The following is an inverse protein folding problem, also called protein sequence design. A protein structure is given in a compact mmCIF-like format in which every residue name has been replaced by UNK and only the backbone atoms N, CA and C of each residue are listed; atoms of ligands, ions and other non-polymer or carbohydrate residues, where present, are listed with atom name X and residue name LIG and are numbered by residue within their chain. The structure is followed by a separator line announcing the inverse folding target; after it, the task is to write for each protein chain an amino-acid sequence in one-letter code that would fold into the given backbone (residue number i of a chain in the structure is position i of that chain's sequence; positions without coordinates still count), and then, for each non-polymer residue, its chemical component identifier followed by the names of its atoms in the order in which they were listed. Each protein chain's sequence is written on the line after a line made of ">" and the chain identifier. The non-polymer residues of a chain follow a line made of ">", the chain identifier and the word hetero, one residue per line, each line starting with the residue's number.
data_IF_494733947314
#
_entry.id   IF_494733947314
#
_cell.length_a   1.000
_cell.length_b   1.000
_cell.length_c   1.000
_cell.angle_alpha   90.00
_cell.angle_beta   90.00
_cell.angle_gamma   90.00
#
_symmetry.space_group_name_H-M   'P 1'
#
loop_
_entity.id
_entity.type
_entity.pdbx_description
1 polymer ?
#
# COMPACT_ATOMS: atom_id res chain seq x y z
N UNK A 1 9.41 -9.78 16.88
CA UNK A 1 8.34 -8.90 16.83
C UNK A 1 8.35 -8.69 15.25
N UNK A 2 6.85 -8.63 14.82
CA UNK A 2 6.22 -8.15 13.31
C UNK A 2 5.82 -6.94 13.72
N UNK A 3 6.90 -5.98 12.47
CA UNK A 3 6.13 -4.47 12.70
C UNK A 3 5.31 -4.46 11.23
N UNK A 4 4.43 -3.54 11.72
CA UNK A 4 2.83 -3.12 10.51
C UNK A 4 3.31 -1.88 10.25
N UNK A 5 3.56 -1.25 9.15
CA UNK A 5 3.41 -0.09 8.90
C UNK A 5 2.55 0.23 8.72
N UNK A 6 1.65 1.25 8.75
CA UNK A 6 0.13 2.01 7.88
C UNK A 6 0.94 3.43 7.47
N UNK A 7 0.40 3.18 5.92
CA UNK A 7 0.45 4.64 5.56
C UNK A 7 -0.67 4.56 4.51
N UNK A 8 -1.28 5.66 4.06
CA UNK A 8 -2.26 6.54 3.77
C UNK A 8 -1.54 7.17 2.59
N UNK A 9 -2.38 7.03 1.27
CA UNK A 9 -2.00 7.38 -0.19
C UNK A 9 -3.56 8.06 -0.30
N UNK A 10 -3.35 9.66 -0.71
CA UNK A 10 -4.85 10.06 -0.90
C UNK A 10 -4.54 9.78 -2.72
N UNK A 11 -6.10 9.07 -2.67
CA UNK A 11 -6.63 8.94 -4.33
C UNK A 11 -7.20 9.62 -5.17
N UNK A 12 -7.58 10.43 -6.30
CA UNK A 12 -8.51 10.98 -6.64
C UNK A 12 -9.84 10.04 -6.61
N UNK A 13 -10.88 10.01 -6.78
CA UNK A 13 -12.25 9.30 -6.86
C UNK A 13 -12.18 8.67 -8.59
N UNK A 14 -12.02 9.75 -8.97
CA UNK A 14 -12.37 9.39 -10.44
C UNK A 14 -11.13 8.30 -11.08
N UNK A 15 -10.07 8.43 -10.24
CA UNK A 15 -8.89 7.58 -11.33
C UNK A 15 -8.67 6.76 -10.11
N UNK A 16 -9.64 6.10 -9.21
CA UNK A 16 -9.25 5.03 -8.25
C UNK A 16 -8.37 3.63 -8.54
N UNK A 17 -9.11 2.72 -10.03
CA UNK A 17 -8.54 1.69 -10.26
C UNK A 17 -7.21 1.74 -10.90
N UNK A 18 -7.08 2.89 -12.23
CA UNK A 18 -5.67 2.93 -12.18
C UNK A 18 -4.51 3.67 -10.92
N UNK A 19 -5.10 4.34 -10.20
CA UNK A 19 -3.96 4.46 -9.33
C UNK A 19 -3.67 3.33 -8.35
N UNK A 20 -4.48 2.64 -8.14
CA UNK A 20 -4.84 1.45 -7.24
C UNK A 20 -3.28 0.22 -7.50
N UNK A 21 -3.76 0.31 -9.27
CA UNK A 21 -2.82 -0.51 -9.93
C UNK A 21 -1.39 0.20 -9.76
N UNK A 22 -1.22 1.52 -9.67
CA UNK A 22 0.22 2.30 -9.45
C UNK A 22 1.09 2.18 -8.49
N UNK A 23 0.02 2.23 -7.28
CA UNK A 23 0.12 1.89 -5.68
C UNK A 23 1.01 0.74 -5.58
N UNK A 24 0.40 -0.78 -6.04
CA UNK A 24 0.52 -1.90 -5.86
C UNK A 24 1.76 -2.15 -7.25
N UNK A 25 2.05 -1.59 -8.35
CA UNK A 25 3.51 -1.64 -8.86
C UNK A 25 4.72 -1.33 -8.15
N UNK A 26 4.34 -0.05 -7.53
CA UNK A 26 5.31 0.41 -6.66
C UNK A 26 6.00 -0.32 -5.54
N UNK A 27 4.26 -1.06 -4.86
CA UNK A 27 4.76 -1.84 -3.23
C UNK A 27 5.65 -3.11 -3.97
N UNK A 28 5.16 -3.55 -5.12
CA UNK A 28 5.69 -4.67 -5.72
C UNK A 28 7.35 -4.32 -5.43
N UNK A 29 7.67 -3.16 -6.49
CA UNK A 29 9.11 -3.11 -6.77
C UNK A 29 10.12 -2.97 -5.61
N UNK A 30 8.85 -2.05 -4.32
CA UNK A 30 9.80 -2.18 -2.75
C UNK A 30 10.19 -3.06 -2.29
N UNK A 31 9.14 -4.00 -2.14
CA UNK A 31 9.41 -5.33 -1.77
C UNK A 31 10.27 -6.43 -2.60
N UNK A 32 11.00 -6.36 -3.56
CA UNK A 32 12.33 -6.36 -4.13
C UNK A 32 13.03 -6.50 -3.84
N UNK A 33 13.19 -5.07 -3.20
CA UNK A 33 14.39 -4.28 -3.28
C UNK A 33 14.64 -4.00 -1.92
N UNK A 34 14.00 -4.31 -0.71
CA UNK A 34 13.94 -4.00 0.92
C UNK A 34 13.61 -5.75 1.25
N UNK A 35 14.71 -6.03 1.64
CA UNK A 35 14.93 -7.15 2.36
C UNK A 35 14.34 -7.43 3.61
N UNK A 36 13.48 -6.13 3.79
CA UNK A 36 13.09 -6.07 5.40
C UNK A 36 11.19 -6.55 5.41
N UNK A 37 11.09 -5.96 3.67
CA UNK A 37 9.78 -6.11 3.63
C UNK A 37 9.07 -7.81 3.18
N UNK A 38 8.45 -8.18 4.29
CA UNK A 38 7.82 -9.09 4.08
C UNK A 38 7.29 -9.35 2.99
N UNK A 39 5.86 -8.40 2.97
CA UNK A 39 4.93 -8.34 2.65
C UNK A 39 4.14 -7.32 2.73
N UNK A 40 2.44 -6.85 1.95
CA UNK A 40 1.90 -6.12 1.98
C UNK A 40 0.61 -6.20 1.68
N UNK A 41 -0.31 -5.19 1.86
CA UNK A 41 -1.95 -5.10 2.09
C UNK A 41 -1.94 -3.59 1.26
N UNK A 42 -2.72 -3.53 -0.08
CA UNK A 42 -3.32 -2.56 -0.50
C UNK A 42 -4.79 -2.45 -0.68
N UNK A 43 -5.87 -0.90 0.12
CA UNK A 43 -7.23 -1.55 0.64
C UNK A 43 -7.74 -0.32 0.44
N UNK A 44 -8.84 0.26 -0.32
CA UNK A 44 -9.28 1.26 -0.49
C UNK A 44 -10.09 1.40 0.70
N UNK A 45 -10.22 2.70 1.38
CA UNK A 45 -10.63 3.14 2.50
C UNK A 45 -12.29 3.21 2.57
N UNK A 46 -12.79 2.45 3.56
CA UNK A 46 -14.63 2.49 3.38
C UNK A 46 -14.97 4.01 4.45
N UNK A 47 -14.09 4.78 4.87
CA UNK A 47 -14.79 6.40 5.36
C UNK A 47 -14.24 7.22 4.19
N UNK A 48 -13.45 6.95 3.76
CA UNK A 48 -12.54 7.95 2.49
C UNK A 48 -12.78 7.34 1.03
N UNK A 49 -13.31 7.70 -0.12
CA UNK A 49 -13.25 6.75 -0.92
C UNK A 49 -12.17 7.81 -1.89
N UNK A 50 -11.08 8.63 -1.96
CA UNK A 50 -10.35 9.57 -1.86
C UNK A 50 -9.50 8.71 -1.34
N UNK A 51 -9.52 7.95 -0.56
CA UNK A 51 -7.99 7.05 0.38
C UNK A 51 -7.93 5.83 -0.29
N UNK A 52 -6.72 5.67 -0.02
CA UNK A 52 -6.13 4.00 -0.13
C UNK A 52 -5.33 3.74 1.32
N UNK A 53 -5.47 2.65 1.39
CA UNK A 53 -4.26 2.70 3.12
C UNK A 53 -3.49 1.10 1.93
N UNK A 54 -2.42 1.50 2.73
CA UNK A 54 -1.48 0.28 2.97
C UNK A 54 -0.62 -0.26 3.92
N UNK A 55 -1.17 -1.42 4.22
CA UNK A 55 -0.93 -2.07 5.08
C UNK A 55 0.72 -2.94 4.86
N UNK A 56 2.17 -2.53 5.38
CA UNK A 56 3.22 -3.25 4.80
C UNK A 56 3.72 -3.82 6.41
N UNK A 57 4.41 -5.35 5.95
CA UNK A 57 4.78 -6.04 7.17
C UNK A 57 6.18 -6.19 6.59
N UNK A 58 6.87 -6.12 7.80
CA UNK A 58 8.23 -5.99 8.05
C UNK A 58 9.11 -7.15 9.31
N UNK A 59 9.70 -7.98 8.62
CA UNK A 59 10.71 -8.71 9.06
C UNK A 59 11.63 -8.27 9.76
N UNK A 60 11.96 -8.53 10.59
CA UNK A 60 13.70 -8.34 11.80
C UNK A 60 14.09 -9.98 10.87
#
# INVERSE_FOLDING_TARGET
>A
MQFIKYNKVLVKPDKRDDRTKAILAFFKLVQTKDAQMRGFIVMGSLENLSETIVLTFLGI
#
